data_IF_638447526107
#
_entry.id   IF_638447526107
#
_cell.length_a   1.000
_cell.length_b   1.000
_cell.length_c   1.000
_cell.angle_alpha   90.00
_cell.angle_beta   90.00
_cell.angle_gamma   90.00
#
_symmetry.space_group_name_H-M   'P 1'
#
loop_
_entity.id
_entity.type
_entity.pdbx_description
1 polymer ?
#
# COMPACT_ATOMS: atom_id res chain seq x y z
N UNK A 1 -1.81 23.05 1.31
CA UNK A 1 -0.29 22.70 0.48
C UNK A 1 1.05 21.93 1.43
N UNK A 2 1.12 21.49 2.82
CA UNK A 2 1.83 20.45 2.96
C UNK A 2 1.74 19.49 2.28
N UNK A 3 0.92 18.36 1.48
CA UNK A 3 0.50 17.35 1.69
C UNK A 3 0.84 17.58 -0.28
N UNK A 4 1.11 18.22 -0.62
CA UNK A 4 1.88 18.59 -1.50
C UNK A 4 3.63 18.55 -1.89
N UNK A 5 3.55 19.22 -0.80
CA UNK A 5 5.16 19.29 -0.75
C UNK A 5 5.80 18.29 -0.10
N UNK A 6 5.27 17.13 1.18
CA UNK A 6 5.49 16.17 1.36
C UNK A 6 5.82 15.18 0.37
N UNK A 7 4.41 14.71 -0.77
CA UNK A 7 4.53 13.63 -1.76
C UNK A 7 5.84 14.18 -2.90
N UNK A 8 6.17 15.54 -2.89
CA UNK A 8 7.06 16.33 -3.93
C UNK A 8 8.55 15.76 -3.40
N UNK A 9 8.49 15.41 -2.15
CA UNK A 9 9.76 14.96 -1.64
C UNK A 9 10.03 13.64 -1.43
N UNK A 10 8.85 13.14 -1.73
CA UNK A 10 8.47 11.42 -1.30
C UNK A 10 9.47 11.06 -2.67
N UNK A 11 8.87 11.70 -3.86
CA UNK A 11 9.01 11.08 -5.39
C UNK A 11 10.27 11.75 -5.51
N UNK A 12 11.22 12.69 -4.82
CA UNK A 12 12.84 12.80 -5.07
C UNK A 12 13.25 12.06 -4.26
N UNK A 13 12.78 11.35 -3.27
CA UNK A 13 13.60 10.06 -2.21
C UNK A 13 13.50 9.22 -3.06
N UNK A 14 12.43 8.55 -3.90
CA UNK A 14 12.07 7.63 -4.69
C UNK A 14 13.49 7.70 -5.72
N UNK A 15 13.24 8.78 -6.58
CA UNK A 15 14.00 8.88 -7.47
C UNK A 15 15.27 8.89 -7.61
N UNK A 16 15.72 9.51 -6.18
CA UNK A 16 17.56 8.96 -5.58
C UNK A 16 17.94 7.96 -5.01
N UNK A 17 17.07 7.06 -4.84
CA UNK A 17 17.06 5.89 -4.27
C UNK A 17 17.36 4.44 -5.53
N UNK A 18 16.43 4.93 -6.85
CA UNK A 18 16.42 4.75 -7.91
C UNK A 18 17.72 4.64 -8.44
N UNK A 19 18.03 6.20 -8.65
CA UNK A 19 19.51 6.55 -9.61
C UNK A 19 20.81 5.60 -8.55
N UNK A 20 21.05 5.62 -7.40
CA UNK A 20 21.39 4.85 -6.46
C UNK A 20 22.05 3.84 -7.04
N UNK A 21 20.69 2.37 -7.45
CA UNK A 21 20.70 1.43 -7.40
C UNK A 21 20.94 1.14 -9.05
N UNK A 22 20.94 2.27 -9.64
CA UNK A 22 21.12 2.26 -11.52
C UNK A 22 23.00 2.43 -11.53
N UNK A 23 23.07 3.05 -10.41
CA UNK A 23 24.94 3.81 -10.30
C UNK A 23 25.25 2.70 -9.75
N UNK A 24 24.81 2.00 -9.06
CA UNK A 24 25.56 0.23 -8.23
C UNK A 24 25.21 -0.80 -9.41
N UNK A 25 24.58 -0.56 -10.15
CA UNK A 25 24.35 -1.45 -10.83
C UNK A 25 25.58 -1.60 -11.99
N UNK A 26 25.26 -0.44 -12.38
CA UNK A 26 26.59 0.32 -13.52
C UNK A 26 27.67 0.19 -13.04
N UNK A 27 28.28 0.25 -11.89
CA UNK A 27 29.88 -0.37 -11.02
C UNK A 27 30.01 -1.43 -10.87
N UNK A 28 28.63 -2.25 -10.83
CA UNK A 28 29.00 -4.12 -11.04
C UNK A 28 29.38 -5.10 -12.35
N UNK A 29 28.53 -4.14 -13.03
CA UNK A 29 28.47 -4.43 -14.91
C UNK A 29 30.04 -4.08 -14.95
N UNK A 30 30.72 -3.19 -14.93
CA UNK A 30 32.18 -2.25 -15.09
C UNK A 30 32.97 -3.70 -14.90
N UNK A 31 32.99 -3.93 -13.73
CA UNK A 31 34.05 -4.94 -13.16
C UNK A 31 33.74 -5.98 -13.62
N UNK A 32 32.54 -6.83 -14.14
CA UNK A 32 32.05 -8.01 -14.46
C UNK A 32 32.98 -8.16 -16.00
N UNK A 33 32.41 -6.65 -16.92
CA UNK A 33 33.43 -6.28 -18.26
C UNK A 33 34.82 -6.62 -17.69
N UNK A 34 35.33 -6.15 -16.52
CA UNK A 34 36.81 -5.82 -16.61
C UNK A 34 37.72 -7.71 -16.31
N UNK A 35 36.52 -9.03 -15.24
CA UNK A 35 36.97 -10.21 -15.43
C UNK A 35 37.17 -10.67 -17.06
N UNK A 36 36.31 -10.28 -18.05
CA UNK A 36 36.58 -10.92 -19.21
C UNK A 36 37.99 -9.95 -19.43
N UNK A 37 38.24 -9.49 -19.00
CA UNK A 37 39.57 -8.45 -19.77
C UNK A 37 40.94 -9.20 -19.01
N UNK A 38 40.17 -9.54 -17.59
CA UNK A 38 41.42 -10.40 -17.27
C UNK A 38 41.60 -11.81 -17.34
N UNK A 39 41.02 -12.25 -17.57
CA UNK A 39 40.69 -13.48 -18.34
C UNK A 39 41.64 -13.48 -20.12
N UNK A 40 41.64 -12.22 -20.18
CA UNK A 40 42.42 -11.91 -21.75
C UNK A 40 43.91 -11.49 -21.50
N UNK A 41 44.38 -11.35 -20.04
CA UNK A 41 45.41 -11.21 -19.88
C UNK A 41 46.07 -9.74 -19.83
N UNK A 42 44.48 -9.16 -20.19
CA UNK A 42 45.01 -7.55 -20.92
C UNK A 42 44.71 -6.83 -19.24
N UNK A 43 44.12 -7.11 -18.46
CA UNK A 43 43.81 -6.44 -17.04
C UNK A 43 44.86 -6.19 -16.31
N UNK A 44 44.53 -4.62 -15.91
CA UNK A 44 46.09 -4.20 -14.93
C UNK A 44 45.42 -4.61 -13.38
N UNK A 45 44.12 -5.46 -13.20
CA UNK A 45 43.94 -5.46 -11.49
C UNK A 45 44.48 -7.24 -11.79
N UNK A 46 44.68 -7.54 -10.27
CA UNK A 46 44.83 -9.25 -10.39
C UNK A 46 43.37 -9.53 -9.88
N UNK A 47 43.08 -11.16 -10.06
CA UNK A 47 42.05 -11.67 -10.00
C UNK A 47 41.40 -11.31 -8.45
N UNK A 48 42.16 -11.53 -7.66
CA UNK A 48 41.75 -11.21 -6.13
C UNK A 48 41.28 -10.22 -6.39
N UNK A 49 41.72 -9.15 -6.72
CA UNK A 49 40.96 -8.07 -6.50
C UNK A 49 39.92 -7.69 -6.70
N UNK A 50 39.96 -7.98 -8.38
CA UNK A 50 38.15 -7.99 -8.76
C UNK A 50 37.44 -8.72 -8.68
N UNK A 51 37.79 -9.75 -7.73
CA UNK A 51 36.78 -10.74 -7.13
C UNK A 51 36.09 -10.04 -5.85
N UNK A 52 37.15 -9.65 -4.91
CA UNK A 52 36.51 -8.10 -4.00
C UNK A 52 35.73 -7.33 -4.19
N UNK A 53 36.11 -6.22 -5.33
CA UNK A 53 35.41 -5.14 -6.24
C UNK A 53 33.90 -5.92 -6.26
N UNK A 54 33.78 -6.76 -7.13
CA UNK A 54 32.82 -7.19 -7.63
C UNK A 54 32.08 -7.67 -6.48
N UNK A 55 32.59 -8.50 -5.11
CA UNK A 55 31.60 -8.54 -4.29
C UNK A 55 31.38 -7.57 -3.04
N UNK A 56 31.95 -6.67 -3.12
CA UNK A 56 31.54 -4.95 -2.31
C UNK A 56 30.84 -4.70 -3.53
N UNK A 57 30.57 -4.77 -4.48
CA UNK A 57 29.67 -3.47 -5.64
C UNK A 57 28.37 -4.70 -5.30
N UNK A 58 28.16 -5.85 -5.41
CA UNK A 58 26.79 -6.97 -5.62
C UNK A 58 26.47 -5.85 -3.83
N UNK A 59 26.86 -6.52 -3.09
CA UNK A 59 26.84 -5.95 -1.43
C UNK A 59 25.84 -4.10 -2.03
N UNK A 60 26.53 -3.78 -2.45
CA UNK A 60 25.83 -2.38 -2.29
C UNK A 60 24.45 -2.26 -3.37
N UNK A 61 24.42 -3.27 -4.32
CA UNK A 61 23.20 -2.82 -5.31
C UNK A 61 22.69 -3.65 -4.22
N UNK A 62 22.84 -4.66 -3.49
CA UNK A 62 21.97 -5.43 -2.45
C UNK A 62 21.72 -4.64 -1.24
N UNK A 63 22.36 -4.13 -1.15
CA UNK A 63 21.61 -2.86 0.20
C UNK A 63 20.88 -1.83 -0.42
N UNK A 64 21.14 -0.90 -1.68
CA UNK A 64 20.40 -0.26 -2.30
C UNK A 64 18.92 -0.73 -2.88
N UNK A 65 18.64 -1.89 -2.75
CA UNK A 65 17.87 -2.72 -3.26
C UNK A 65 17.22 -2.53 -1.98
N UNK A 66 17.25 -3.28 -0.48
CA UNK A 66 16.40 -3.17 0.23
C UNK A 66 16.10 -2.31 0.45
N UNK A 67 16.63 -1.17 0.94
CA UNK A 67 16.87 0.83 0.68
C UNK A 67 15.55 0.82 0.19
N UNK A 68 15.62 0.55 -0.93
CA UNK A 68 14.15 1.02 -2.29
C UNK A 68 12.80 0.37 -2.09
N UNK A 69 12.59 -1.16 -1.51
CA UNK A 69 11.82 -1.97 -0.77
C UNK A 69 11.13 -1.31 0.14
N UNK A 70 12.00 -1.05 1.52
CA UNK A 70 11.99 -0.49 2.53
C UNK A 70 10.99 0.73 2.40
N UNK A 71 11.43 1.71 2.01
CA UNK A 71 10.91 3.14 1.45
C UNK A 71 9.28 2.58 1.03
N UNK A 72 8.95 1.56 -0.18
CA UNK A 72 7.87 1.41 -0.89
C UNK A 72 7.26 0.14 0.03
N UNK A 73 7.34 -0.21 0.94
CA UNK A 73 6.45 -0.92 2.25
C UNK A 73 5.82 0.27 2.94
N UNK A 74 6.57 1.11 3.35
CA UNK A 74 6.32 2.22 4.68
C UNK A 74 5.21 3.10 3.72
N UNK A 75 5.36 3.52 2.79
CA UNK A 75 4.55 4.28 1.54
C UNK A 75 3.52 3.57 1.51
N UNK A 76 3.56 2.30 1.47
CA UNK A 76 2.11 1.83 1.25
C UNK A 76 1.34 1.17 2.57
N UNK A 77 2.10 1.45 3.91
CA UNK A 77 1.38 0.97 4.55
C UNK A 77 0.94 2.61 5.18
N UNK A 78 1.54 3.76 5.17
CA UNK A 78 0.80 4.78 5.31
C UNK A 78 -0.33 5.58 4.39
N UNK A 79 -0.01 5.07 3.10
CA UNK A 79 -1.02 5.39 2.44
C UNK A 79 -2.63 4.70 2.79
N UNK A 80 -2.31 3.12 3.02
CA UNK A 80 -3.90 2.59 4.23
C UNK A 80 -3.84 2.97 5.43
N UNK A 81 -3.02 3.37 5.67
CA UNK A 81 -3.70 3.93 7.28
C UNK A 81 -4.26 6.08 6.82
N UNK A 82 -3.69 6.10 5.72
CA UNK A 82 -4.48 7.45 5.51
C UNK A 82 -5.64 7.27 5.45
N UNK A 83 -5.81 6.49 3.99
CA UNK A 83 -7.66 5.88 3.63
C UNK A 83 -8.51 5.61 4.66
N UNK A 84 -7.91 4.39 5.53
CA UNK A 84 -8.36 4.11 6.93
C UNK A 84 -9.00 5.46 7.87
N UNK A 85 -8.09 6.64 8.23
CA UNK A 85 -8.49 7.51 8.87
C UNK A 85 -9.91 8.51 8.13
N UNK A 86 -9.52 8.78 7.01
CA UNK A 86 -10.66 9.29 5.96
C UNK A 86 -11.84 8.51 6.01
N UNK A 87 -11.85 6.99 5.84
CA UNK A 87 -12.82 6.72 5.65
C UNK A 87 -13.74 6.37 7.63
N UNK A 88 -13.29 6.81 8.80
CA UNK A 88 -13.16 6.76 9.82
C UNK A 88 -13.68 8.56 10.51
N UNK A 89 -13.65 9.48 9.59
CA UNK A 89 -13.60 10.95 9.80
C UNK A 89 -15.12 11.42 9.38
N UNK A 90 -15.32 10.32 7.91
CA UNK A 90 -16.72 10.61 6.85
C UNK A 90 -17.87 9.35 8.06
N UNK A 91 -17.48 8.36 8.58
CA UNK A 91 -18.15 7.59 9.46
C UNK A 91 -18.44 8.39 10.71
N UNK A 92 -18.04 8.92 11.00
CA UNK A 92 -18.24 9.64 12.40
C UNK A 92 -18.98 11.08 11.82
N UNK A 93 -18.77 11.92 10.80
CA UNK A 93 -20.00 12.61 10.60
C UNK A 93 -20.55 12.48 10.13
N UNK A 94 -21.17 11.19 9.70
CA UNK A 94 -22.56 10.17 9.43
C UNK A 94 -23.09 10.35 10.67
N UNK A 95 -22.38 9.73 11.73
CA UNK A 95 -22.74 9.06 12.58
C UNK A 95 -23.51 10.82 13.76
N UNK A 96 -22.78 11.25 13.49
CA UNK A 96 -23.25 12.59 14.20
C UNK A 96 -24.69 13.68 13.91
N UNK A 97 -24.64 13.48 12.35
CA UNK A 97 -25.75 14.26 11.08
C UNK A 97 -26.62 12.67 11.27
N UNK A 98 -26.17 12.00 11.32
CA UNK A 98 -28.04 10.98 10.92
C UNK A 98 -29.54 10.97 11.49
N UNK A 99 -28.99 11.10 13.17
CA UNK A 99 -30.52 11.13 13.20
C UNK A 99 -30.72 12.79 13.28
N UNK A 100 -30.51 13.60 12.67
CA UNK A 100 -30.95 14.82 12.58
C UNK A 100 -31.07 14.91 11.17
N UNK A 101 -30.56 14.36 10.40
CA UNK A 101 -30.71 14.20 8.69
C UNK A 101 -31.96 13.93 8.25
N UNK A 102 -32.36 14.33 7.06
CA UNK A 102 -33.52 14.60 5.95
C UNK A 102 -33.51 13.00 5.55
N UNK A 103 -34.91 12.71 5.54
CA UNK A 103 -34.66 11.73 4.87
C UNK A 103 -33.73 11.00 3.74
N UNK A 104 -33.81 11.99 2.29
CA UNK A 104 -33.16 11.81 1.31
C UNK A 104 -31.86 11.99 1.38
N UNK A 105 -30.93 12.69 2.44
CA UNK A 105 -29.36 12.60 3.36
C UNK A 105 -29.67 11.11 3.88
N UNK A 106 -30.53 10.77 4.83
CA UNK A 106 -30.24 9.47 5.42
C UNK A 106 -30.10 8.35 4.29
N UNK A 107 -30.72 8.49 3.26
CA UNK A 107 -31.16 7.44 2.44
C UNK A 107 -29.28 7.38 1.47
N UNK A 108 -28.92 9.01 1.20
CA UNK A 108 -27.55 8.85 0.50
C UNK A 108 -26.57 8.06 1.85
N UNK A 109 -26.31 8.55 2.76
CA UNK A 109 -25.63 7.84 4.09
C UNK A 109 -25.24 6.88 3.83
N UNK A 110 -27.09 5.68 3.91
CA UNK A 110 -27.13 4.49 3.84
C UNK A 110 -26.41 3.80 2.40
N UNK A 111 -26.79 4.47 1.24
CA UNK A 111 -26.46 4.03 0.10
C UNK A 111 -24.78 3.98 0.26
N UNK A 112 -24.08 4.94 0.64
CA UNK A 112 -22.79 4.63 0.80
C UNK A 112 -21.71 3.68 2.00
N UNK A 113 -22.62 3.27 2.78
CA UNK A 113 -22.41 2.00 3.63
C UNK A 113 -22.78 0.80 3.42
N UNK A 114 -23.67 0.71 2.69
CA UNK A 114 -24.94 -0.61 2.05
C UNK A 114 -24.35 -0.67 0.58
N UNK A 115 -23.57 -2.04 0.51
CA UNK A 115 -23.36 -2.28 -1.07
C UNK A 115 -25.09 -3.36 -1.69
N UNK A 116 -25.49 -3.98 -0.46
CA UNK A 116 -26.45 -5.19 -1.40
C UNK A 116 -27.45 -4.52 -0.12
N UNK A 117 -28.76 -5.21 -0.62
CA UNK A 117 -29.87 -5.18 0.39
C UNK A 117 -30.43 -6.76 -0.21
N UNK A 118 -30.17 -8.01 0.56
CA UNK A 118 -30.82 -9.49 0.29
C UNK A 118 -32.11 -9.52 0.87
N UNK A 119 -33.38 -10.20 0.21
CA UNK A 119 -34.41 -10.56 1.36
C UNK A 119 -35.28 -11.69 1.13
N UNK A 120 -34.73 -12.73 1.94
CA UNK A 120 -35.05 -14.27 1.88
C UNK A 120 -36.60 -14.72 2.47
N UNK A 121 -36.75 -15.09 2.04
CA UNK A 121 -38.08 -16.21 2.21
C UNK A 121 -38.09 -16.07 4.27
N UNK A 122 -39.27 -15.88 4.36
CA UNK A 122 -39.99 -15.25 5.61
C UNK A 122 -39.07 -14.05 6.08
N UNK A 123 -39.43 -13.30 5.04
CA UNK A 123 -38.73 -11.64 5.28
C UNK A 123 -36.93 -11.95 6.09
N UNK A 124 -36.33 -12.59 5.87
CA UNK A 124 -34.98 -12.97 6.77
C UNK A 124 -34.11 -12.19 5.58
N UNK A 125 -33.60 -10.39 6.13
CA UNK A 125 -33.40 -9.21 6.04
C UNK A 125 -31.66 -9.61 6.41
N UNK A 126 -30.99 -9.27 4.68
CA UNK A 126 -29.29 -9.72 4.94
C UNK A 126 -28.80 -8.87 4.27
N UNK A 127 -28.05 -7.54 5.38
CA UNK A 127 -27.63 -6.28 4.82
C UNK A 127 -26.21 -6.60 4.35
N UNK A 128 -25.40 -6.33 3.09
CA UNK A 128 -24.11 -6.52 2.73
C UNK A 128 -23.53 -5.56 3.12
N UNK A 129 -22.35 -5.12 3.58
CA UNK A 129 -21.98 -3.52 3.89
C UNK A 129 -20.61 -3.63 2.99
N UNK A 130 -20.15 -2.59 2.52
CA UNK A 130 -19.03 -2.21 1.83
C UNK A 130 -18.27 -2.75 2.53
N UNK A 131 -17.05 -3.73 1.76
CA UNK A 131 -16.16 -4.19 2.51
C UNK A 131 -14.38 -2.74 3.16
N UNK A 132 -15.04 -2.12 2.84
CA UNK A 132 -14.15 -0.58 3.12
C UNK A 132 -14.64 -0.76 4.84
N UNK A 133 -16.15 -0.94 5.03
CA UNK A 133 -16.42 -0.60 6.69
C UNK A 133 -16.36 -2.52 7.23
N UNK A 134 -16.70 -2.97 6.49
CA UNK A 134 -16.59 -4.20 6.86
C UNK A 134 -15.49 -4.63 8.15
N UNK A 135 -14.31 -4.46 7.32
CA UNK A 135 -12.73 -4.37 8.73
C UNK A 135 -13.47 -3.49 9.45
N UNK A 136 -13.59 -2.88 9.48
CA UNK A 136 -13.70 -1.93 10.52
C UNK A 136 -14.91 -2.67 11.62
N UNK A 137 -16.09 -2.72 11.81
CA UNK A 137 -16.74 -2.96 12.49
C UNK A 137 -16.74 -4.65 13.16
N UNK A 138 -15.07 -5.38 13.05
CA UNK A 138 -15.03 -6.53 13.80
C UNK A 138 -15.65 -7.52 13.20
N UNK A 139 -16.59 -8.17 12.06
CA UNK A 139 -17.38 -8.75 11.19
C UNK A 139 -16.36 -9.44 10.65
N UNK A 140 -16.23 -10.75 11.23
CA UNK A 140 -15.23 -11.93 10.78
C UNK A 140 -16.53 -12.74 9.78
N UNK A 141 -16.46 -12.50 8.61
CA UNK A 141 -16.87 -12.18 6.96
C UNK A 141 -16.71 -11.86 6.15
N UNK A 142 -17.70 -11.65 4.74
CA UNK A 142 -18.00 -10.57 4.01
C UNK A 142 -18.63 -9.71 4.11
N UNK A 143 -19.07 -9.04 5.23
CA UNK A 143 -19.60 -7.94 5.74
C UNK A 143 -21.29 -8.10 5.52
N UNK A 144 -21.85 -9.62 6.06
CA UNK A 144 -23.16 -9.70 6.25
C UNK A 144 -23.39 -9.43 7.90
N UNK A 145 -24.74 -8.51 7.73
CA UNK A 145 -25.58 -8.33 8.84
C UNK A 145 -27.14 -9.11 8.25
N UNK A 146 -26.86 -10.10 9.59
CA UNK A 146 -28.48 -10.63 9.65
C UNK A 146 -29.41 -10.11 10.10
N UNK A 147 -30.57 -9.02 9.82
CA UNK A 147 -31.75 -8.94 10.91
C UNK A 147 -32.82 -9.64 10.90
N UNK A 148 -32.92 -10.08 11.63
CA UNK A 148 -34.22 -11.09 12.36
C UNK A 148 -35.31 -9.67 12.38
N UNK A 149 -36.30 -9.81 11.97
CA UNK A 149 -37.30 -9.10 12.59
C UNK A 149 -38.47 -10.10 13.58
N UNK A 150 -38.12 -9.82 14.51
CA UNK A 150 -39.04 -10.71 15.68
C UNK A 150 -40.46 -10.08 15.45
N UNK A 151 -41.59 -10.21 14.34
CA UNK A 151 -42.78 -10.52 14.06
C UNK A 151 -43.32 -10.56 15.71
N UNK A 152 -43.58 -9.93 16.54
CA UNK A 152 -44.76 -9.56 17.33
C UNK A 152 -45.92 -9.86 16.74
N UNK A 153 -46.66 -10.94 17.15
CA UNK A 153 -47.97 -11.67 16.68
C UNK A 153 -48.63 -10.65 17.66
#
# INVERSE_FOLDING_TARGET
>A
QKLRQENGERERQKQAAEKKIKAAQYKQKRYEDEVIRCLDGQSRFSEEMLARLIAEAETEVRQAKEEYAELLRNDTTRATIQQIRSYYDEFLGWANEFDLATIPRKRAILGQLIEKVEVGKGYKVTVHLRMSYAQFLGIEGNGEIQVRKDVCA
#
